data_IF_622688320097
#
_entry.id   IF_622688320097
#
_cell.length_a   1.000
_cell.length_b   1.000
_cell.length_c   1.000
_cell.angle_alpha   90.00
_cell.angle_beta   90.00
_cell.angle_gamma   90.00
#
_symmetry.space_group_name_H-M   'P 1'
#
loop_
_entity.id
_entity.type
_entity.pdbx_description
1 polymer ?
#
# COMPACT_ATOMS: atom_id res chain seq x y z
N UNK A 1 -7.34 -23.32 15.74
CA UNK A 1 -5.97 -22.77 16.05
C UNK A 1 -5.67 -21.07 15.40
N UNK A 2 -5.46 -20.30 15.48
CA UNK A 2 -5.51 -18.95 14.79
C UNK A 2 -4.59 -18.64 13.43
N UNK A 3 -3.99 -19.65 13.83
CA UNK A 3 -2.89 -19.84 12.55
C UNK A 3 -2.41 -21.03 12.35
N UNK A 4 -2.23 -21.44 10.92
CA UNK A 4 -1.85 -22.76 10.09
C UNK A 4 -0.58 -23.42 10.82
N UNK A 5 -1.05 -24.88 11.04
CA UNK A 5 -0.10 -25.59 11.68
C UNK A 5 0.58 -26.51 11.31
N UNK A 6 -0.36 -26.80 9.94
CA UNK A 6 0.91 -27.80 8.68
C UNK A 6 0.89 -26.98 7.30
N UNK A 7 1.77 -27.49 6.99
CA UNK A 7 2.21 -26.71 5.32
C UNK A 7 1.98 -27.97 4.32
N UNK A 8 2.01 -27.95 3.28
CA UNK A 8 2.00 -28.67 1.78
C UNK A 8 3.16 -29.34 1.56
N UNK A 9 3.41 -30.30 1.62
CA UNK A 9 4.48 -31.07 0.64
C UNK A 9 4.55 -30.97 -0.70
N UNK A 10 5.54 -31.62 -1.82
CA UNK A 10 5.17 -31.40 -2.74
C UNK A 10 4.50 -31.87 -3.97
N UNK A 11 3.53 -32.94 -3.08
CA UNK A 11 2.62 -33.72 -3.74
C UNK A 11 1.62 -32.49 -3.73
N UNK A 12 1.10 -32.61 -2.56
CA UNK A 12 -0.01 -31.97 -2.29
C UNK A 12 -0.11 -30.20 -2.60
N UNK A 13 1.46 -29.37 -3.05
CA UNK A 13 1.69 -28.24 -3.79
C UNK A 13 0.84 -28.55 -5.34
N UNK A 14 1.96 -29.39 -5.98
CA UNK A 14 1.53 -30.09 -6.96
C UNK A 14 -0.28 -29.96 -7.69
N UNK A 15 -0.69 -30.90 -6.76
CA UNK A 15 -2.34 -31.40 -6.70
C UNK A 15 -3.10 -30.33 -6.52
N UNK A 16 -2.17 -29.41 -6.01
CA UNK A 16 -3.02 -27.80 -5.51
C UNK A 16 -3.00 -26.47 -6.82
N UNK A 17 -2.23 -26.93 -7.86
CA UNK A 17 -1.93 -26.57 -8.77
C UNK A 17 -0.63 -25.00 -8.68
N UNK A 18 0.22 -25.65 -7.81
CA UNK A 18 1.61 -24.88 -7.87
C UNK A 18 2.64 -25.93 -8.12
N UNK A 19 3.21 -25.83 -9.59
CA UNK A 19 3.73 -27.18 -9.84
C UNK A 19 5.50 -26.37 -9.69
N UNK A 20 5.65 -26.35 -8.36
CA UNK A 20 6.97 -25.79 -7.23
C UNK A 20 8.10 -27.50 -8.08
N UNK A 21 9.30 -26.77 -8.16
CA UNK A 21 10.53 -27.41 -9.14
C UNK A 21 11.08 -28.60 -8.28
N UNK A 22 10.39 -28.14 -6.98
CA UNK A 22 11.83 -29.49 -6.49
C UNK A 22 11.34 -30.70 -5.70
N UNK A 23 12.15 -31.87 -5.35
CA UNK A 23 12.04 -33.14 -4.82
C UNK A 23 11.51 -32.91 -3.01
N UNK A 24 12.11 -31.78 -2.64
CA UNK A 24 12.40 -31.88 -1.67
C UNK A 24 11.24 -31.10 -0.59
N UNK A 25 10.22 -31.93 0.20
CA UNK A 25 9.56 -31.84 1.06
C UNK A 25 9.44 -30.80 1.86
N UNK A 26 10.49 -30.82 2.89
CA UNK A 26 10.99 -29.55 3.63
C UNK A 26 11.23 -28.37 3.20
N UNK A 27 11.54 -28.36 1.78
CA UNK A 27 11.51 -26.87 0.73
C UNK A 27 10.26 -26.68 0.46
N UNK A 28 9.15 -27.68 -0.51
CA UNK A 28 7.90 -27.46 0.08
C UNK A 28 7.40 -27.02 1.13
N UNK A 29 7.12 -27.36 2.55
CA UNK A 29 6.94 -26.91 3.54
C UNK A 29 7.14 -24.97 3.62
N UNK A 30 8.41 -25.06 3.67
CA UNK A 30 9.15 -23.94 4.46
C UNK A 30 8.35 -22.81 2.91
N UNK A 31 8.16 -23.20 2.07
CA UNK A 31 7.92 -21.93 0.62
C UNK A 31 6.18 -21.83 0.84
N UNK A 32 5.78 -22.79 1.52
CA UNK A 32 3.85 -22.94 1.83
C UNK A 32 4.25 -22.37 3.26
N UNK A 33 4.88 -22.36 4.28
CA UNK A 33 4.80 -21.52 5.09
C UNK A 33 5.22 -19.86 5.00
N UNK A 34 6.02 -19.70 4.06
CA UNK A 34 6.68 -18.51 3.86
C UNK A 34 5.22 -17.58 2.71
N UNK A 35 4.67 -18.38 2.21
CA UNK A 35 3.71 -18.14 1.38
C UNK A 35 2.31 -17.39 2.41
N UNK A 36 2.30 -18.25 3.18
CA UNK A 36 0.90 -18.44 4.23
C UNK A 36 1.19 -17.01 4.98
N UNK A 37 2.37 -16.73 5.27
CA UNK A 37 2.73 -15.63 6.02
C UNK A 37 2.30 -14.51 5.31
N UNK A 38 3.19 -14.27 4.34
CA UNK A 38 2.86 -13.33 3.78
C UNK A 38 1.54 -12.65 3.21
N UNK A 39 0.78 -13.96 2.47
CA UNK A 39 -0.82 -13.70 2.31
C UNK A 39 -1.63 -13.32 3.39
N UNK A 40 -1.21 -13.98 4.74
CA UNK A 40 -1.92 -13.54 5.83
C UNK A 40 -1.40 -12.52 6.93
N UNK A 41 -0.02 -11.81 6.41
CA UNK A 41 0.25 -10.46 6.40
C UNK A 41 0.50 -10.51 8.27
N UNK A 42 1.01 -12.00 8.43
CA UNK A 42 1.54 -12.05 10.01
C UNK A 42 2.98 -12.75 9.74
N UNK A 43 3.24 -12.40 11.24
CA UNK A 43 4.98 -13.40 11.54
C UNK A 43 4.60 -14.49 12.35
N UNK A 44 4.47 -15.73 11.76
CA UNK A 44 4.81 -17.76 12.22
C UNK A 44 5.95 -17.58 13.73
N UNK A 45 5.27 -17.66 14.69
CA UNK A 45 5.67 -17.94 15.53
C UNK A 45 7.28 -19.06 15.43
N UNK A 46 6.55 -20.41 15.18
CA UNK A 46 7.25 -21.46 15.14
C UNK A 46 8.09 -21.75 13.79
N UNK A 47 8.72 -20.39 12.59
CA UNK A 47 9.51 -20.53 12.07
C UNK A 47 10.37 -19.27 12.15
N UNK A 48 10.02 -18.63 13.20
CA UNK A 48 10.45 -17.42 13.55
C UNK A 48 10.68 -15.57 12.47
N UNK A 49 9.34 -15.91 11.75
CA UNK A 49 8.76 -15.47 11.24
C UNK A 49 9.50 -15.44 9.46
N UNK A 50 9.03 -14.02 9.19
CA UNK A 50 9.08 -14.37 7.35
C UNK A 50 10.29 -14.28 7.02
N UNK A 51 11.07 -13.18 7.39
CA UNK A 51 12.39 -13.54 7.32
C UNK A 51 13.52 -15.01 7.28
N UNK A 52 13.45 -15.42 8.84
CA UNK A 52 13.60 -16.70 8.97
C UNK A 52 13.57 -17.58 8.07
N UNK A 53 12.27 -17.91 7.57
CA UNK A 53 11.38 -18.76 6.88
C UNK A 53 12.02 -18.70 5.67
N UNK A 54 12.23 -17.65 5.15
CA UNK A 54 12.98 -17.56 3.49
C UNK A 54 14.48 -17.66 3.81
N UNK A 55 15.37 -17.76 4.56
CA UNK A 55 16.73 -17.85 4.62
C UNK A 55 17.05 -19.54 4.91
N UNK A 56 15.89 -20.14 5.76
CA UNK A 56 15.63 -21.56 5.51
C UNK A 56 14.80 -22.12 4.30
N UNK A 57 14.15 -21.61 3.66
CA UNK A 57 13.70 -21.86 2.75
C UNK A 57 15.32 -22.32 1.45
N UNK A 58 15.94 -21.14 1.14
CA UNK A 58 17.02 -21.14 0.14
C UNK A 58 18.19 -21.90 0.50
N UNK A 59 18.26 -21.80 1.86
CA UNK A 59 19.07 -23.11 2.45
C UNK A 59 19.02 -24.48 1.98
N UNK A 60 17.59 -24.71 1.85
CA UNK A 60 17.14 -26.30 2.09
C UNK A 60 16.92 -26.91 0.78
N UNK A 61 16.97 -26.00 -0.64
CA UNK A 61 17.51 -26.46 -1.97
C UNK A 61 17.82 -25.00 -2.25
N UNK A 62 18.71 -25.14 -2.69
CA UNK A 62 19.43 -24.03 -3.11
C UNK A 62 19.29 -23.95 -5.17
N UNK A 63 19.16 -25.01 -5.26
CA UNK A 63 18.27 -25.49 -6.65
C UNK A 63 16.93 -24.99 -7.07
N UNK A 64 16.09 -25.22 -5.82
CA UNK A 64 14.62 -24.86 -6.45
C UNK A 64 14.61 -22.95 -6.97
N UNK A 65 14.11 -22.61 -8.01
CA UNK A 65 13.34 -21.77 -8.92
C UNK A 65 12.62 -20.94 -8.28
N UNK A 66 11.61 -21.44 -7.42
CA UNK A 66 10.57 -21.28 -6.86
C UNK A 66 10.52 -20.27 -6.29
N UNK A 67 11.39 -21.01 -5.64
CA UNK A 67 12.12 -20.53 -3.68
C UNK A 67 12.54 -19.74 -4.18
N UNK A 68 13.83 -18.96 -5.17
CA UNK A 68 14.09 -17.81 -5.18
C UNK A 68 13.11 -16.66 -5.81
N UNK A 69 12.08 -17.00 -6.80
CA UNK A 69 11.07 -16.44 -7.49
C UNK A 69 10.45 -15.60 -6.14
N UNK A 70 9.98 -16.47 -5.52
CA UNK A 70 8.95 -16.10 -4.30
C UNK A 70 10.41 -14.62 -3.26
N UNK A 71 11.44 -15.31 -3.02
CA UNK A 71 12.65 -14.62 -2.35
C UNK A 71 12.75 -13.06 -2.99
N UNK A 72 12.94 -13.11 -4.31
CA UNK A 72 13.03 -12.02 -4.89
C UNK A 72 11.90 -10.97 -4.94
N UNK A 73 10.48 -11.55 -5.51
CA UNK A 73 9.69 -10.81 -5.19
C UNK A 73 9.34 -10.17 -4.07
N UNK A 74 9.29 -10.64 -2.73
CA UNK A 74 8.86 -10.22 -1.37
C UNK A 74 10.29 -9.04 -0.98
N UNK A 75 11.34 -9.28 -1.63
CA UNK A 75 12.43 -8.27 -1.31
C UNK A 75 12.65 -6.86 -2.24
N UNK A 76 12.11 -7.48 -3.53
CA UNK A 76 12.12 -6.44 -4.73
C UNK A 76 11.75 -4.88 -4.01
N UNK A 77 10.21 -4.87 -3.30
CA UNK A 77 9.59 -3.68 -2.79
C UNK A 77 10.81 -2.88 -1.66
N UNK A 78 11.06 -3.70 -0.90
CA UNK A 78 12.22 -3.50 0.45
C UNK A 78 13.77 -3.01 0.34
N UNK A 79 13.76 -3.49 -0.75
CA UNK A 79 15.29 -3.11 -1.37
C UNK A 79 16.05 -1.59 -1.14
N UNK A 80 17.45 -2.00 -0.17
CA UNK A 80 17.73 -0.31 0.12
C UNK A 80 18.83 -0.26 -1.62
N UNK A 81 18.35 0.65 -2.40
CA UNK A 81 19.18 1.13 -3.38
C UNK A 81 18.60 2.01 -4.46
N UNK A 82 19.55 2.43 -5.65
CA UNK A 82 19.01 3.29 -6.68
C UNK A 82 18.32 2.17 -7.42
N UNK A 83 16.89 2.90 -8.01
CA UNK A 83 16.78 2.18 -9.28
C UNK A 83 17.27 1.88 -9.88
N UNK A 84 18.30 2.10 -10.62
CA UNK A 84 19.12 1.73 -11.48
C UNK A 84 20.42 0.81 -10.82
N UNK A 85 19.81 0.61 -9.94
CA UNK A 85 20.55 -0.81 -9.28
C UNK A 85 19.51 -2.04 -9.07
N UNK A 86 18.18 -1.57 -8.95
CA UNK A 86 17.24 -2.48 -8.70
C UNK A 86 16.94 -4.18 -9.52
N UNK A 87 17.66 -3.82 -11.05
CA UNK A 87 17.47 -4.76 -11.84
C UNK A 87 18.35 -5.83 -11.81
N UNK A 88 19.85 -5.42 -11.58
CA UNK A 88 21.17 -6.46 -11.00
C UNK A 88 20.65 -6.96 -9.97
N UNK A 89 20.43 -6.40 -9.04
CA UNK A 89 20.19 -6.92 -7.58
C UNK A 89 18.99 -8.32 -7.86
N UNK A 90 18.04 -8.01 -8.61
CA UNK A 90 17.00 -8.64 -8.56
C UNK A 90 17.63 -10.04 -9.91
N UNK A 91 18.02 -9.90 -10.94
CA UNK A 91 18.84 -10.40 -11.87
C UNK A 91 19.70 -11.32 -10.64
N UNK A 92 20.10 -10.92 -10.22
CA UNK A 92 21.72 -11.74 -9.12
C UNK A 92 20.77 -12.74 -7.98
N UNK A 93 19.71 -12.23 -7.70
CA UNK A 93 18.77 -13.37 -6.51
C UNK A 93 18.37 -14.06 -7.08
N UNK A 94 18.31 -13.84 -8.44
CA UNK A 94 17.46 -15.09 -9.37
C UNK A 94 18.10 -15.93 -9.73
N UNK A 95 19.66 -15.17 -9.78
CA UNK A 95 20.43 -16.27 -10.76
C UNK A 95 20.14 -17.13 -11.92
N UNK A 96 20.75 -18.10 -12.11
CA UNK A 96 20.84 -18.85 -13.33
C UNK A 96 19.13 -19.97 -13.46
N UNK A 97 18.73 -19.66 -14.55
CA UNK A 97 17.46 -19.66 -14.18
C UNK A 97 17.37 -20.84 -15.83
N UNK A 98 17.38 -21.83 -15.65
CA UNK A 98 17.41 -23.15 -16.75
C UNK A 98 16.10 -23.55 -17.00
N UNK A 99 15.29 -23.35 -16.95
CA UNK A 99 14.13 -24.38 -17.05
C UNK A 99 13.17 -24.51 -17.99
N UNK A 100 12.45 -25.60 -18.86
CA UNK A 100 11.74 -25.28 -19.98
C UNK A 100 10.38 -24.83 -19.25
N UNK A 101 10.02 -24.97 -18.12
CA UNK A 101 8.75 -24.95 -17.59
C UNK A 101 8.18 -23.27 -17.28
N UNK A 102 6.92 -23.40 -18.61
CA UNK A 102 6.14 -22.31 -18.80
C UNK A 102 5.82 -21.61 -17.60
N UNK A 103 5.32 -21.98 -16.36
CA UNK A 103 5.51 -21.48 -14.77
C UNK A 103 6.44 -20.52 -14.32
N UNK A 104 7.68 -21.38 -14.52
CA UNK A 104 8.90 -20.78 -14.22
C UNK A 104 9.21 -19.06 -14.60
N UNK A 105 9.23 -19.84 -16.08
CA UNK A 105 9.12 -18.81 -17.36
C UNK A 105 8.86 -17.07 -16.87
N UNK A 106 7.92 -17.17 -16.90
CA UNK A 106 6.22 -16.18 -16.86
C UNK A 106 6.67 -15.22 -15.37
N UNK A 107 6.66 -16.16 -14.24
CA UNK A 107 7.09 -15.42 -13.13
C UNK A 107 8.28 -14.85 -12.83
N UNK A 108 9.48 -15.33 -13.52
CA UNK A 108 10.67 -14.78 -13.74
C UNK A 108 10.77 -13.52 -14.58
N UNK A 109 10.00 -13.99 -15.52
CA UNK A 109 9.85 -12.27 -16.74
C UNK A 109 8.71 -11.35 -16.14
N UNK A 110 8.14 -11.87 -15.69
CA UNK A 110 6.93 -10.62 -14.26
C UNK A 110 7.93 -9.90 -13.14
N UNK A 111 8.96 -10.34 -12.79
CA UNK A 111 10.02 -10.13 -11.61
C UNK A 111 11.03 -9.24 -12.39
N UNK A 112 11.41 -9.42 -13.43
CA UNK A 112 12.54 -8.45 -14.41
C UNK A 112 11.52 -7.55 -15.18
N UNK A 113 10.50 -7.39 -15.77
CA UNK A 113 9.99 -6.26 -16.16
C UNK A 113 9.27 -5.12 -14.53
N UNK A 114 9.46 -5.71 -13.83
CA UNK A 114 8.87 -5.17 -12.74
C UNK A 114 9.95 -4.18 -11.95
N UNK A 115 11.06 -5.06 -11.76
CA UNK A 115 12.40 -4.61 -11.75
C UNK A 115 12.73 -3.32 -12.42
N UNK A 116 12.58 -3.22 -14.16
CA UNK A 116 13.03 -2.14 -14.75
C UNK A 116 11.89 -1.37 -14.57
N UNK A 117 11.05 -1.35 -13.62
CA UNK A 117 9.93 -0.24 -13.49
C UNK A 117 8.49 -0.57 -14.72
N UNK A 118 8.60 -1.32 -15.27
CA UNK A 118 7.27 -2.05 -16.27
C UNK A 118 6.37 -2.72 -15.11
N UNK A 119 6.19 -2.41 -14.30
CA UNK A 119 5.03 -2.73 -13.66
C UNK A 119 3.63 -3.33 -14.23
N UNK A 120 3.08 -2.41 -15.20
CA UNK A 120 2.35 -2.62 -16.38
C UNK A 120 2.08 -3.79 -17.05
N UNK A 121 3.43 -4.39 -17.70
CA UNK A 121 4.19 -5.25 -18.65
C UNK A 121 4.26 -6.63 -17.44
N UNK A 122 4.78 -6.39 -15.94
CA UNK A 122 4.92 -7.29 -15.07
C UNK A 122 3.27 -8.10 -14.56
N UNK A 123 2.32 -6.99 -14.49
CA UNK A 123 0.79 -7.22 -14.42
C UNK A 123 0.06 -8.08 -15.17
N UNK A 124 0.58 -7.77 -16.57
CA UNK A 124 -0.03 -8.61 -17.51
C UNK A 124 0.52 -9.81 -17.88
N UNK A 125 2.02 -10.32 -17.36
CA UNK A 125 2.68 -11.66 -17.59
C UNK A 125 1.93 -12.27 -16.64
N UNK A 126 1.59 -11.87 -15.24
CA UNK A 126 1.23 -12.42 -13.91
C UNK A 126 0.14 -12.73 -14.62
N UNK A 127 -1.02 -12.38 -15.40
CA UNK A 127 -2.35 -12.15 -15.42
C UNK A 127 -2.37 -13.54 -16.71
N UNK A 128 -1.53 -13.19 -17.27
CA UNK A 128 -1.48 -14.21 -18.67
C UNK A 128 -0.65 -16.01 -17.94
N UNK A 129 -0.43 -15.76 -16.79
CA UNK A 129 0.17 -17.09 -15.84
C UNK A 129 -1.46 -17.47 -15.19
N UNK A 130 -1.84 -16.68 -14.64
CA UNK A 130 -3.08 -17.26 -14.38
C UNK A 130 -4.18 -17.63 -15.28
N UNK A 131 -4.42 -17.83 -16.21
CA UNK A 131 -5.30 -18.03 -17.27
C UNK A 131 -4.82 -19.56 -17.14
N UNK A 132 -3.53 -20.17 -16.80
CA UNK A 132 -2.90 -21.36 -17.21
C UNK A 132 -3.29 -21.88 -15.42
N UNK A 133 -2.85 -21.47 -14.42
CA UNK A 133 -2.68 -21.72 -12.71
C UNK A 133 -3.59 -20.41 -12.09
N UNK A 134 -4.39 -20.78 -12.68
CA UNK A 134 -5.57 -20.19 -11.39
C UNK A 134 -6.09 -20.28 -10.34
N UNK A 135 -5.06 -21.16 -9.66
CA UNK A 135 -4.76 -21.32 -8.22
C UNK A 135 -3.55 -20.54 -8.08
N UNK A 136 -2.74 -20.27 -8.08
CA UNK A 136 -2.02 -19.89 -7.67
C UNK A 136 -1.86 -18.06 -7.45
N UNK A 137 -2.18 -18.50 -5.86
CA UNK A 137 -2.08 -17.37 -4.70
C UNK A 137 -0.73 -16.62 -4.50
N UNK A 138 0.31 -17.11 -5.20
CA UNK A 138 1.68 -16.19 -5.27
C UNK A 138 0.93 -14.85 -6.11
N UNK A 139 0.67 -15.88 -7.50
CA UNK A 139 0.71 -15.09 -8.79
C UNK A 139 -0.26 -13.65 -8.25
N UNK A 140 -1.63 -14.43 -7.96
CA UNK A 140 -2.84 -13.49 -7.46
C UNK A 140 -2.31 -12.46 -6.10
N UNK A 141 -1.34 -12.78 -5.31
CA UNK A 141 -0.94 -11.55 -4.43
C UNK A 141 -0.12 -10.73 -5.20
N UNK A 142 0.87 -11.16 -6.58
CA UNK A 142 1.89 -10.25 -6.92
C UNK A 142 0.90 -9.46 -7.72
N UNK A 143 0.14 -9.99 -8.29
CA UNK A 143 -0.37 -8.68 -9.88
C UNK A 143 -1.70 -7.96 -8.78
N UNK A 144 -1.74 -8.51 -7.21
CA UNK A 144 -2.40 -7.33 -6.93
C UNK A 144 -1.81 -6.42 -6.38
N UNK A 145 -0.52 -6.32 -5.30
CA UNK A 145 0.71 -5.11 -4.90
C UNK A 145 0.22 -4.44 -6.00
N UNK A 146 0.99 -4.99 -7.48
CA UNK A 146 0.92 -4.38 -8.64
C UNK A 146 -0.03 -3.56 -8.94
N UNK A 147 -0.98 -3.73 -9.34
CA UNK A 147 -2.79 -3.06 -8.67
C UNK A 147 -2.59 -2.02 -8.41
N UNK A 148 -2.07 -2.27 -6.78
CA UNK A 148 -2.50 -1.14 -5.81
C UNK A 148 -1.35 0.28 -6.36
N UNK A 149 -0.39 -0.65 -6.60
CA UNK A 149 0.96 0.85 -7.23
C UNK A 149 0.18 1.39 -8.22
N UNK A 150 0.07 0.41 -9.47
CA UNK A 150 -0.53 1.53 -10.71
C UNK A 150 -1.33 2.23 -10.63
N UNK A 151 -2.53 2.10 -9.10
CA UNK A 151 -3.84 2.50 -9.04
C UNK A 151 -5.02 2.06 -10.18
N UNK A 152 -4.31 1.02 -10.31
CA UNK A 152 -5.50 0.16 -11.00
C UNK A 152 -6.69 -0.35 -10.53
N UNK A 153 -7.63 0.69 -10.58
CA UNK A 153 -8.37 -0.31 -9.34
C UNK A 153 -9.83 -1.08 -10.36
N UNK A 154 -9.79 -0.75 -11.16
CA UNK A 154 -10.65 -2.20 -12.11
C UNK A 154 -10.17 -3.49 -11.78
N UNK A 155 -8.77 -3.37 -12.45
CA UNK A 155 -7.81 -4.79 -12.70
C UNK A 155 -7.95 -5.35 -10.76
N UNK A 156 -7.69 -4.26 -9.85
CA UNK A 156 -7.14 -4.66 -8.07
C UNK A 156 -8.78 -5.51 -8.25
N UNK A 157 -9.58 -5.22 -8.81
CA UNK A 157 -11.34 -5.79 -8.42
C UNK A 157 -11.37 -7.27 -9.27
N UNK A 158 -11.34 -6.61 -10.72
CA UNK A 158 -11.38 -7.62 -12.00
C UNK A 158 -10.80 -9.24 -11.20
N UNK A 159 -9.14 -9.04 -11.08
CA UNK A 159 -7.97 -10.11 -10.95
C UNK A 159 -8.95 -11.08 -10.10
N UNK A 160 -9.14 -10.31 -9.17
CA UNK A 160 -10.00 -11.69 -8.27
C UNK A 160 -11.14 -12.03 -8.65
N UNK A 161 -11.63 -11.60 -8.82
CA UNK A 161 -13.27 -11.66 -9.66
C UNK A 161 -12.77 -13.13 -10.72
N UNK A 162 -11.88 -12.90 -11.36
CA UNK A 162 -11.73 -14.21 -12.15
C UNK A 162 -11.45 -15.55 -11.89
N UNK A 163 -10.63 -15.07 -10.70
CA UNK A 163 -10.35 -16.41 -9.89
C UNK A 163 -11.14 -16.71 -9.05
N UNK A 164 -12.06 -16.06 -8.56
CA UNK A 164 -12.98 -16.52 -7.29
C UNK A 164 -13.65 -17.80 -7.11
N UNK A 165 -14.87 -17.38 -8.32
CA UNK A 165 -15.40 -18.64 -8.85
C UNK A 165 -14.63 -20.23 -8.84
N UNK A 166 -13.15 -20.16 -9.46
CA UNK A 166 -12.71 -21.31 -9.94
C UNK A 166 -12.20 -21.96 -8.15
N UNK A 167 -11.60 -20.88 -7.21
CA UNK A 167 -11.54 -21.43 -6.24
C UNK A 167 -12.95 -21.77 -5.52
N UNK A 168 -13.61 -21.26 -5.95
CA UNK A 168 -14.75 -21.69 -5.21
C UNK A 168 -15.89 -22.67 -5.05
N UNK A 169 -16.29 -23.13 -6.46
CA UNK A 169 -16.00 -24.03 -7.21
C UNK A 169 -15.01 -25.33 -7.39
N UNK A 170 -14.18 -25.38 -6.89
CA UNK A 170 -13.33 -26.43 -6.09
C UNK A 170 -13.39 -27.37 -4.78
N UNK A 171 -13.60 -28.49 -4.73
CA UNK A 171 -14.04 -29.67 -3.54
C UNK A 171 -12.93 -29.92 -3.09
N UNK A 172 -11.76 -29.14 -3.52
CA UNK A 172 -10.52 -29.64 -2.22
C UNK A 172 -10.48 -28.25 -1.48
N UNK A 173 -10.32 -28.34 -0.14
CA UNK A 173 -9.83 -27.15 0.74
C UNK A 173 -8.74 -26.58 0.70
N UNK A 174 -8.60 -26.05 -0.06
CA UNK A 174 -7.02 -25.32 -0.44
C UNK A 174 -6.89 -24.15 0.68
N UNK A 175 -5.73 -24.45 1.39
CA UNK A 175 -5.26 -23.15 2.39
C UNK A 175 -5.47 -21.65 1.54
N UNK A 176 -5.48 -20.64 2.44
CA UNK A 176 -5.62 -19.04 1.87
C UNK A 176 -6.90 -18.87 0.98
N UNK A 177 -7.68 -20.03 0.89
CA UNK A 177 -8.76 -19.53 0.28
C UNK A 177 -9.48 -18.14 0.76
N UNK A 178 -9.78 -18.18 1.66
CA UNK A 178 -10.09 -17.56 2.53
C UNK A 178 -10.19 -15.59 2.54
N UNK A 179 -8.61 -15.67 2.34
CA UNK A 179 -8.13 -14.47 1.39
C UNK A 179 -8.44 -13.69 0.53
N UNK A 180 -8.83 -14.67 -0.02
CA UNK A 180 -9.42 -13.76 -1.76
C UNK A 180 -10.62 -13.11 -1.26
N UNK A 181 -11.51 -13.79 0.11
CA UNK A 181 -12.61 -12.57 0.42
C UNK A 181 -12.21 -10.87 0.40
N UNK A 182 -10.97 -11.16 1.04
CA UNK A 182 -10.10 -9.52 1.75
C UNK A 182 -9.74 -8.78 0.71
N UNK A 183 -9.33 -10.08 -0.26
CA UNK A 183 -8.61 -9.15 -1.61
C UNK A 183 -9.60 -8.35 -2.17
N UNK A 184 -10.87 -9.04 -2.54
CA UNK A 184 -11.56 -9.02 -3.55
C UNK A 184 -12.72 -7.60 -2.81
N UNK A 185 -12.74 -8.07 -1.60
CA UNK A 185 -13.59 -6.75 -0.75
C UNK A 185 -12.52 -4.91 -0.71
N UNK A 186 -11.22 -5.33 -0.56
CA UNK A 186 -11.09 -4.05 -0.89
C UNK A 186 -10.71 -3.69 -2.44
N UNK A 187 -10.33 -4.37 -3.12
CA UNK A 187 -10.76 -3.84 -4.74
C UNK A 187 -12.42 -3.83 -5.06
N UNK A 188 -13.23 -3.76 -4.61
CA UNK A 188 -14.76 -3.62 -4.87
C UNK A 188 -14.69 -2.54 -3.77
N UNK A 189 -13.97 -1.99 -2.64
CA UNK A 189 -14.01 -0.65 -2.10
C UNK A 189 -13.21 0.30 -2.86
N UNK A 190 -12.45 0.21 -3.14
CA UNK A 190 -11.25 1.10 -4.18
C UNK A 190 -11.98 1.53 -5.37
N UNK A 191 -13.12 0.58 -6.04
CA UNK A 191 -13.93 1.33 -6.97
C UNK A 191 -15.58 1.48 -6.88
N UNK A 192 -15.21 2.06 -4.94
CA UNK A 192 -16.86 2.49 -4.66
C UNK A 192 -18.07 1.81 -4.43
N UNK A 193 -17.93 0.60 -4.70
CA UNK A 193 -18.69 -0.80 -4.38
C UNK A 193 -18.90 -1.15 -3.13
N UNK A 194 -19.00 -0.09 -1.90
CA UNK A 194 -19.33 0.05 -0.66
C UNK A 194 -19.64 -1.24 -0.17
N UNK A 195 -20.74 -1.52 -0.31
CA UNK A 195 -22.12 -2.68 0.08
C UNK A 195 -21.61 -3.87 0.05
N UNK A 196 -21.09 -4.43 -1.38
CA UNK A 196 -20.39 -5.27 -1.96
C UNK A 196 -19.17 -5.67 -0.98
N UNK A 197 -18.00 -4.55 -0.81
CA UNK A 197 -17.04 -4.64 -0.52
C UNK A 197 -17.25 -5.22 1.03
N UNK A 198 -18.44 -4.76 1.63
CA UNK A 198 -18.56 -4.93 3.02
C UNK A 198 -19.02 -6.85 3.53
N UNK A 199 -19.71 -6.72 2.51
CA UNK A 199 -20.38 -8.14 2.80
C UNK A 199 -18.96 -8.89 2.28
N UNK A 200 -18.40 -9.06 1.53
CA UNK A 200 -16.73 -9.95 1.13
C UNK A 200 -16.28 -10.12 2.42
N UNK A 201 -15.71 -8.50 2.91
CA UNK A 201 -14.83 -8.51 3.99
C UNK A 201 -15.81 -9.74 5.12
N UNK A 202 -16.95 -9.18 5.36
CA UNK A 202 -17.33 -10.24 6.19
C UNK A 202 -17.43 -11.42 6.36
N UNK A 203 -17.52 -11.96 5.52
CA UNK A 203 -17.30 -13.02 4.62
C UNK A 203 -15.85 -14.25 4.47
N UNK A 204 -15.33 -12.85 4.28
CA UNK A 204 -14.00 -13.20 4.67
C UNK A 204 -13.13 -13.66 6.62
N UNK A 205 -14.03 -12.73 7.08
CA UNK A 205 -14.00 -13.07 8.70
C UNK A 205 -14.61 -13.91 9.50
N UNK A 206 -15.62 -13.95 8.68
CA UNK A 206 -16.41 -15.36 9.41
C UNK A 206 -15.86 -16.71 8.74
N UNK A 207 -14.97 -16.90 7.73
CA UNK A 207 -14.15 -17.76 7.33
C UNK A 207 -12.65 -17.92 8.17
N UNK A 208 -12.03 -16.71 8.09
CA UNK A 208 -11.26 -16.70 9.12
C UNK A 208 -10.71 -15.04 9.66
N UNK A 209 -11.28 -15.53 11.04
CA UNK A 209 -11.54 -14.09 11.81
C UNK A 209 -10.27 -13.01 12.03
N UNK A 210 -8.67 -13.69 11.85
CA UNK A 210 -7.69 -13.35 11.47
C UNK A 210 -6.93 -12.69 10.28
N UNK A 211 -8.37 -12.82 9.50
CA UNK A 211 -7.98 -12.39 7.74
C UNK A 211 -7.53 -10.93 7.80
N UNK A 212 -6.09 -10.59 7.69
CA UNK A 212 -6.01 -8.69 7.43
C UNK A 212 -6.74 -7.98 6.63
N UNK A 213 -6.93 -8.51 5.24
CA UNK A 213 -7.08 -8.05 4.43
C UNK A 213 -8.60 -7.72 4.45
N UNK A 214 -9.85 -8.75 5.17
CA UNK A 214 -10.81 -8.90 5.16
C UNK A 214 -11.04 -7.87 6.49
N UNK A 215 -10.44 -7.53 7.38
CA UNK A 215 -10.22 -6.54 8.27
C UNK A 215 -9.97 -5.18 7.92
N UNK A 216 -8.89 -4.98 6.83
CA UNK A 216 -8.58 -3.92 6.21
C UNK A 216 -9.76 -3.09 5.32
N UNK A 217 -10.73 -3.75 4.73
CA UNK A 217 -11.21 -3.72 3.46
C UNK A 217 -12.52 -3.03 4.29
N UNK A 218 -12.96 -3.72 5.24
CA UNK A 218 -13.89 -3.46 6.43
C UNK A 218 -13.42 -2.19 6.84
N UNK A 219 -12.90 -1.51 7.53
CA UNK A 219 -12.30 -0.02 7.82
C UNK A 219 -12.52 0.43 6.57
N UNK A 220 -11.68 0.55 5.69
CA UNK A 220 -11.77 1.06 4.53
C UNK A 220 -13.12 1.27 4.32
N UNK A 221 -14.07 0.39 3.94
CA UNK A 221 -15.42 0.59 4.04
C UNK A 221 -15.92 1.56 4.99
N UNK A 222 -15.86 1.72 6.02
CA UNK A 222 -16.19 2.55 6.92
C UNK A 222 -15.41 3.66 6.54
N UNK A 223 -14.49 4.40 6.35
CA UNK A 223 -13.82 5.61 5.91
C UNK A 223 -14.59 6.38 4.87
N UNK A 224 -14.87 5.35 4.11
CA UNK A 224 -15.30 6.05 2.42
C UNK A 224 -16.85 6.45 3.03
N UNK A 225 -17.19 6.11 3.76
CA UNK A 225 -19.00 6.19 4.05
C UNK A 225 -19.10 7.09 5.21
N UNK A 226 -17.64 8.01 5.87
CA UNK A 226 -17.76 8.51 7.20
C UNK A 226 -18.59 8.16 8.13
N UNK A 227 -18.38 6.49 8.47
CA UNK A 227 -19.21 6.04 9.77
C UNK A 227 -17.72 5.54 10.80
N UNK A 228 -17.04 6.87 11.12
CA UNK A 228 -15.90 6.83 11.75
C UNK A 228 -15.99 6.18 13.00
N UNK A 229 -17.17 6.44 13.73
CA UNK A 229 -17.76 5.97 14.88
C UNK A 229 -17.73 4.22 15.03
N UNK A 230 -18.39 3.90 13.79
CA UNK A 230 -18.19 2.34 13.80
C UNK A 230 -17.36 1.73 13.43
N UNK A 231 -16.12 2.48 12.62
CA UNK A 231 -15.08 2.26 12.42
C UNK A 231 -14.44 1.91 13.77
N UNK A 232 -14.20 2.67 14.57
CA UNK A 232 -13.52 3.23 15.97
C UNK A 232 -13.88 1.73 16.91
N UNK A 233 -15.68 1.48 16.93
CA UNK A 233 -16.03 0.43 17.80
C UNK A 233 -15.69 -0.98 17.03
N UNK A 234 -15.68 -0.95 15.85
CA UNK A 234 -15.18 -2.51 15.36
C UNK A 234 -13.79 -2.40 15.59
N UNK A 235 -12.95 -1.59 15.59
CA UNK A 235 -11.31 -1.68 15.38
C UNK A 235 -11.12 -2.17 16.97
N UNK A 236 -11.95 -0.90 17.74
CA UNK A 236 -11.77 -1.74 19.34
C UNK A 236 -12.02 -3.60 19.88
N UNK A 237 -13.12 -3.55 19.49
CA UNK A 237 -14.02 -4.96 19.67
C UNK A 237 -13.28 -6.17 19.22
N UNK A 238 -12.27 -5.91 18.02
CA UNK A 238 -11.65 -7.19 17.40
C UNK A 238 -10.37 -6.98 17.67
N UNK A 239 -9.44 -6.25 18.03
CA UNK A 239 -8.14 -5.55 18.36
C UNK A 239 -7.49 -6.94 18.90
N UNK A 240 -8.27 -7.70 19.79
CA UNK A 240 -7.52 -9.32 19.66
C UNK A 240 -7.49 -10.16 18.75
N UNK A 241 -7.83 -9.75 17.55
CA UNK A 241 -7.56 -10.56 16.64
C UNK A 241 -6.52 -9.80 15.56
N UNK A 242 -6.83 -8.63 15.49
CA UNK A 242 -5.83 -7.74 14.37
C UNK A 242 -4.38 -7.14 15.19
N UNK A 243 -4.41 -7.34 16.74
CA UNK A 243 -3.32 -7.08 16.95
C UNK A 243 -1.96 -8.43 16.72
N UNK A 244 -2.54 -9.31 15.79
CA UNK A 244 -2.03 -10.56 15.81
C UNK A 244 -1.55 -10.80 14.50
N UNK A 245 -2.08 -9.24 13.34
CA UNK A 245 -1.37 -9.37 11.93
C UNK A 245 -0.13 -8.96 12.00
N UNK A 246 0.77 -8.76 12.33
CA UNK A 246 1.87 -8.19 13.02
C UNK A 246 2.54 -6.85 11.57
N UNK A 247 1.90 -7.46 10.64
CA UNK A 247 2.65 -6.81 9.12
C UNK A 247 1.48 -5.68 9.13
N UNK A 248 0.28 -5.62 9.54
CA UNK A 248 -0.59 -4.57 8.93
C UNK A 248 -1.49 -3.70 10.15
N UNK A 249 -0.63 -4.51 11.57
CA UNK A 249 -1.36 -3.55 12.51
C UNK A 249 -1.14 -2.40 12.81
N UNK A 250 0.26 -1.66 12.54
CA UNK A 250 0.31 -0.63 12.29
C UNK A 250 -0.65 0.63 11.45
N UNK A 251 -0.90 -0.26 10.55
CA UNK A 251 -1.95 0.83 8.99
C UNK A 251 -3.00 0.40 9.83
N UNK A 252 -3.67 -0.65 10.26
CA UNK A 252 -4.63 -0.05 11.20
C UNK A 252 -5.01 0.57 12.20
N UNK A 253 -4.05 0.76 12.91
CA UNK A 253 -3.49 2.09 13.51
C UNK A 253 -3.31 3.27 13.24
N UNK A 254 -3.10 3.26 11.83
CA UNK A 254 -3.26 4.67 11.07
C UNK A 254 -4.51 4.67 10.68
N UNK A 255 -5.48 3.90 10.28
CA UNK A 255 -6.57 4.50 9.67
C UNK A 255 -7.48 4.48 10.97
N UNK A 256 -7.24 4.11 12.38
CA UNK A 256 -8.09 4.82 13.43
C UNK A 256 -7.73 6.27 13.92
N UNK A 257 -6.45 6.26 13.77
CA UNK A 257 -5.68 7.76 13.44
C UNK A 257 -6.44 8.96 12.22
N UNK A 258 -6.80 7.90 11.49
CA UNK A 258 -7.79 9.31 10.42
C UNK A 258 -9.42 9.52 11.14
N UNK A 259 -9.92 8.31 11.59
CA UNK A 259 -11.06 8.24 12.25
C UNK A 259 -11.42 9.71 13.53
N UNK A 260 -10.24 9.94 14.19
CA UNK A 260 -9.89 10.82 15.18
C UNK A 260 -9.90 12.19 14.33
N UNK A 261 -8.95 12.19 13.37
CA UNK A 261 -9.09 13.30 12.67
C UNK A 261 -10.45 13.75 11.97
N UNK A 262 -11.13 12.88 11.48
CA UNK A 262 -12.03 13.04 10.93
C UNK A 262 -13.23 13.38 11.52
N UNK A 263 -13.19 13.30 13.31
CA UNK A 263 -13.74 13.86 14.42
C UNK A 263 -13.33 14.63 14.93
N UNK A 264 -11.96 15.22 14.55
CA UNK A 264 -11.77 16.67 14.62
C UNK A 264 -10.69 16.33 16.26
N UNK A 265 -10.81 14.91 16.70
CA UNK A 265 -9.71 14.60 17.32
C UNK A 265 -8.45 14.47 17.68
N UNK A 266 -7.66 15.81 17.15
CA UNK A 266 -6.50 15.64 16.69
C UNK A 266 -5.41 15.36 17.55
N UNK A 267 -5.78 15.23 19.34
CA UNK A 267 -5.11 14.34 20.39
C UNK A 267 -4.91 13.04 20.57
N UNK A 268 -6.30 12.25 20.20
CA UNK A 268 -6.47 11.03 20.09
C UNK A 268 -5.31 10.19 19.10
N UNK A 269 -5.62 11.61 17.63
CA UNK A 269 -4.84 11.15 16.24
C UNK A 269 -3.37 10.94 16.47
N UNK A 270 -2.62 12.18 17.62
CA UNK A 270 -1.33 12.48 18.12
C UNK A 270 -1.36 11.56 19.03
N UNK A 271 -1.71 10.90 19.42
CA UNK A 271 -1.57 10.08 20.82
C UNK A 271 -1.51 8.58 20.31
N UNK A 272 -2.48 8.14 19.19
CA UNK A 272 -2.27 6.73 18.57
C UNK A 272 -0.89 7.07 17.42
N UNK A 273 -0.41 7.91 16.85
CA UNK A 273 0.98 8.25 16.48
C UNK A 273 2.15 7.77 17.43
N UNK A 274 1.85 8.55 18.10
CA UNK A 274 3.03 8.50 19.52
C UNK A 274 2.78 7.61 19.87
N UNK A 275 2.37 6.66 20.56
CA UNK A 275 2.59 5.10 20.99
C UNK A 275 2.78 4.02 19.95
N UNK A 276 1.95 4.36 18.70
CA UNK A 276 2.77 2.80 17.60
C UNK A 276 4.10 3.35 17.43
N UNK A 277 4.55 4.72 16.89
CA UNK A 277 5.88 5.04 15.87
C UNK A 277 6.20 5.35 16.59
N UNK A 278 6.61 5.81 17.57
CA UNK A 278 7.66 6.35 18.94
C UNK A 278 8.20 4.58 19.23
N UNK A 279 7.69 3.69 19.42
CA UNK A 279 8.47 2.28 19.81
C UNK A 279 9.39 2.15 18.43
N UNK A 280 9.37 2.36 17.46
CA UNK A 280 10.39 2.27 16.00
C UNK A 280 11.31 2.36 16.47
N UNK A 281 12.59 1.94 16.45
CA UNK A 281 13.98 2.38 15.98
C UNK A 281 14.48 2.42 14.47
N UNK A 282 15.16 3.17 13.83
CA UNK A 282 15.80 3.11 12.60
C UNK A 282 15.76 2.02 11.64
N UNK A 283 16.05 0.37 12.79
CA UNK A 283 15.90 -0.80 12.18
C UNK A 283 14.59 -1.97 12.13
N UNK A 284 13.53 -0.92 12.70
CA UNK A 284 12.30 -1.39 12.53
C UNK A 284 11.47 -1.12 11.80
N UNK A 285 11.68 0.19 11.19
CA UNK A 285 10.45 0.58 10.50
C UNK A 285 10.55 -0.01 8.97
N UNK A 286 9.38 -0.23 8.58
CA UNK A 286 8.80 -0.82 7.12
C UNK A 286 8.40 0.39 6.40
N UNK A 287 8.74 0.70 5.29
CA UNK A 287 8.28 1.55 4.32
C UNK A 287 6.87 2.00 4.55
N UNK A 288 6.04 0.95 4.49
CA UNK A 288 3.88 1.37 4.36
C UNK A 288 4.57 2.29 6.11
N UNK A 289 4.54 1.76 6.81
CA UNK A 289 4.81 2.57 8.39
C UNK A 289 5.38 4.00 8.27
N UNK A 290 6.30 3.72 7.51
CA UNK A 290 7.31 5.02 6.96
C UNK A 290 6.19 6.30 6.49
N UNK A 291 5.60 5.58 5.28
CA UNK A 291 4.80 6.95 4.12
C UNK A 291 3.39 6.98 5.01
N UNK A 292 2.70 5.83 5.73
CA UNK A 292 1.78 6.34 6.85
C UNK A 292 2.36 7.49 8.14
N UNK A 293 3.21 7.10 8.59
CA UNK A 293 3.58 8.09 9.70
C UNK A 293 3.90 9.42 8.71
N UNK A 294 4.15 9.53 7.81
CA UNK A 294 4.28 10.95 7.23
C UNK A 294 3.29 11.55 6.47
N UNK A 295 2.47 10.81 5.83
CA UNK A 295 1.00 11.02 5.87
C UNK A 295 0.02 11.90 7.27
N UNK A 296 0.49 10.91 8.09
CA UNK A 296 -0.65 11.42 9.11
C UNK A 296 -0.21 12.90 9.90
N UNK A 297 1.17 13.02 10.38
CA UNK A 297 2.02 14.18 10.20
C UNK A 297 1.21 15.58 9.56
N UNK A 298 1.65 14.92 8.08
CA UNK A 298 0.79 16.26 7.06
C UNK A 298 -0.37 16.59 7.09
N UNK A 299 -1.43 15.61 7.80
CA UNK A 299 -2.58 15.89 7.61
C UNK A 299 -2.70 15.97 9.32
N UNK A 300 -1.85 16.26 10.25
CA UNK A 300 -2.33 17.14 11.06
C UNK A 300 -1.81 18.58 11.14
N UNK A 301 -1.08 18.78 9.98
CA UNK A 301 -0.27 19.84 9.82
C UNK A 301 -1.73 20.73 8.71
N UNK A 302 -2.13 20.09 7.99
CA UNK A 302 -3.19 20.61 7.80
C UNK A 302 -4.41 21.03 8.64
N UNK A 303 -4.54 20.30 10.01
CA UNK A 303 -5.67 20.77 10.83
C UNK A 303 -4.98 21.62 11.77
N UNK A 304 -3.56 22.31 11.40
CA UNK A 304 -3.32 23.34 12.62
C UNK A 304 -2.80 22.73 13.83
N UNK A 305 -1.98 21.36 13.68
CA UNK A 305 -2.34 20.75 15.21
C UNK A 305 -0.75 19.92 14.79
N UNK A 306 0.46 20.44 14.53
CA UNK A 306 1.55 19.90 13.89
C UNK A 306 2.25 18.86 15.56
N UNK A 307 2.62 17.41 14.70
CA UNK A 307 2.93 16.68 15.86
C UNK A 307 4.62 16.82 16.33
N UNK A 308 4.93 16.28 17.65
CA UNK A 308 5.92 16.73 18.12
C UNK A 308 7.12 16.17 17.59
N UNK A 309 8.34 16.67 18.19
CA UNK A 309 9.94 16.84 17.21
C UNK A 309 10.39 15.62 17.91
N UNK A 310 10.13 14.81 18.62
CA UNK A 310 10.79 13.60 18.48
C UNK A 310 10.79 12.42 17.50
N UNK A 311 9.18 12.28 16.85
CA UNK A 311 8.91 11.44 16.13
C UNK A 311 9.80 11.33 14.54
N UNK A 312 10.20 13.24 14.15
CA UNK A 312 10.73 13.23 12.93
C UNK A 312 11.77 12.63 13.16
N UNK A 313 12.93 12.59 13.94
CA UNK A 313 14.03 12.08 14.17
C UNK A 313 14.28 10.83 13.60
N UNK A 314 13.46 10.00 14.04
CA UNK A 314 13.02 8.45 13.08
C UNK A 314 13.03 8.18 11.78
N UNK A 315 12.13 9.63 11.18
CA UNK A 315 11.53 9.43 10.02
C UNK A 315 12.88 9.72 9.41
N UNK A 316 13.37 11.07 9.44
CA UNK A 316 15.01 11.47 8.87
C UNK A 316 15.72 10.41 8.83
N UNK A 317 16.50 9.37 10.46
CA UNK A 317 17.45 8.44 9.65
C UNK A 317 16.54 7.43 8.81
N UNK A 318 15.16 6.95 8.72
CA UNK A 318 15.15 5.87 7.88
C UNK A 318 15.28 6.77 6.27
N UNK A 319 14.46 8.38 6.29
CA UNK A 319 14.44 8.75 4.92
C UNK A 319 16.14 9.08 4.26
N UNK A 320 17.13 9.27 5.43
CA UNK A 320 18.42 9.11 4.38
C UNK A 320 19.04 7.87 4.32
N UNK A 321 18.80 7.20 4.27
CA UNK A 321 19.13 5.35 3.85
C UNK A 321 18.02 5.55 2.16
N UNK A 322 17.48 6.00 2.12
CA UNK A 322 16.34 6.36 1.21
C UNK A 322 16.02 7.27 0.35
N UNK A 323 17.08 8.40 0.40
CA UNK A 323 17.21 9.34 -0.37
C UNK A 323 17.21 9.07 -2.01
N UNK A 324 18.06 8.32 -2.50
CA UNK A 324 18.27 7.86 -3.85
C UNK A 324 16.95 6.87 -4.46
N UNK A 325 16.46 5.92 -3.51
CA UNK A 325 16.08 4.91 -4.30
C UNK A 325 14.29 5.05 -5.74
N UNK A 326 13.47 6.04 -5.16
CA UNK A 326 12.97 6.51 -6.54
C UNK A 326 12.55 5.46 -6.90
N UNK A 327 11.42 4.79 -7.22
CA UNK A 327 10.74 3.45 -7.13
C UNK A 327 9.07 3.39 -7.52
N UNK A 328 8.62 4.09 -6.34
CA UNK A 328 7.40 4.33 -6.25
C UNK A 328 7.22 5.73 -6.20
N UNK A 329 6.56 6.47 -6.96
CA UNK A 329 6.18 8.13 -6.87
C UNK A 329 5.43 8.49 -5.49
N UNK A 330 4.59 7.67 -5.12
CA UNK A 330 3.96 7.97 -3.89
C UNK A 330 4.71 7.52 -2.76
N UNK A 331 5.66 6.88 -2.49
CA UNK A 331 6.77 6.69 -1.81
C UNK A 331 7.57 8.35 -1.42
N UNK A 332 8.02 8.53 -2.72
CA UNK A 332 8.59 10.00 -3.15
C UNK A 332 7.73 11.23 -2.47
N UNK A 333 6.09 11.04 -2.68
CA UNK A 333 5.98 11.92 -1.85
C UNK A 333 5.88 12.12 -0.32
N UNK A 334 5.51 11.10 0.09
CA UNK A 334 5.78 11.11 1.56
C UNK A 334 7.39 11.13 1.85
N UNK A 335 8.04 11.25 1.05
CA UNK A 335 9.58 11.26 1.59
C UNK A 335 10.41 12.85 1.19
N UNK A 336 9.36 13.44 0.59
CA UNK A 336 8.99 15.00 0.72
C UNK A 336 8.38 15.96 1.39
N UNK A 337 7.17 14.98 2.03
CA UNK A 337 6.58 15.44 3.17
C UNK A 337 7.56 15.94 4.01
N UNK A 338 8.42 14.57 4.75
CA UNK A 338 9.49 14.73 5.37
C UNK A 338 10.27 16.01 5.40
N UNK A 339 11.02 15.84 3.83
CA UNK A 339 12.28 17.05 3.78
C UNK A 339 11.93 18.47 3.96
N UNK A 340 10.30 19.00 3.42
CA UNK A 340 10.09 19.65 4.25
C UNK A 340 10.33 20.45 5.20
N UNK A 341 10.11 19.48 6.47
CA UNK A 341 9.58 19.59 7.62
C UNK A 341 11.02 19.66 8.63
N UNK A 342 12.22 18.96 8.10
CA UNK A 342 13.34 18.68 9.05
C UNK A 342 14.45 18.69 7.94
N UNK A 343 15.07 18.90 6.78
CA UNK A 343 16.08 18.85 6.01
C UNK A 343 16.60 19.94 5.11
N UNK A 344 17.47 20.44 5.17
CA UNK A 344 18.50 21.19 4.96
C UNK A 344 18.06 21.71 3.28
N UNK A 345 17.83 22.56 2.48
CA UNK A 345 17.58 23.01 1.19
C UNK A 345 18.65 22.32 0.27
N UNK A 346 19.83 21.99 0.79
CA UNK A 346 20.40 21.02 -0.14
C UNK A 346 20.10 19.47 -0.43
N UNK A 347 19.85 18.90 1.06
CA UNK A 347 19.50 17.69 0.72
C UNK A 347 17.89 17.43 -0.15
N UNK A 348 17.00 18.79 0.08
CA UNK A 348 15.59 19.33 -0.36
C UNK A 348 16.23 18.80 -2.19
N UNK A 349 16.97 19.72 -2.56
CA UNK A 349 17.50 20.32 -4.03
C UNK A 349 17.97 19.19 -4.43
N UNK A 350 19.10 17.79 -4.23
CA UNK A 350 19.31 17.27 -3.83
C UNK A 350 18.62 15.73 -4.57
N UNK A 351 17.54 15.92 -3.78
CA UNK A 351 16.32 14.80 -4.06
C UNK A 351 15.69 15.20 -4.99
N UNK A 352 14.89 16.08 -5.45
CA UNK A 352 14.67 16.80 -6.45
C UNK A 352 15.57 16.67 -7.85
N UNK A 353 16.62 16.71 -7.85
CA UNK A 353 17.56 16.25 -8.79
C UNK A 353 17.72 14.94 -9.12
N UNK A 354 18.03 14.17 -8.41
CA UNK A 354 17.89 13.05 -8.33
C UNK A 354 16.63 11.99 -8.86
N UNK A 355 15.59 12.48 -8.54
CA UNK A 355 14.45 11.75 -8.73
C UNK A 355 14.35 12.49 -10.21
N UNK A 356 14.58 13.72 -10.42
CA UNK A 356 14.24 13.99 -12.35
C UNK A 356 15.63 13.24 -13.22
N UNK A 357 16.87 12.57 -12.62
CA UNK A 357 17.53 11.93 -13.26
C UNK A 357 16.74 10.76 -13.33
N UNK A 358 16.17 10.13 -12.78
CA UNK A 358 15.64 8.94 -12.75
C UNK A 358 14.26 8.91 -13.57
N UNK A 359 13.25 10.00 -13.31
CA UNK A 359 12.47 9.91 -14.00
C UNK A 359 12.16 10.73 -15.22
N UNK A 360 12.96 11.66 -15.56
CA UNK A 360 12.94 12.38 -16.68
C UNK A 360 13.04 12.00 -18.58
N UNK A 361 14.02 11.35 -18.03
CA UNK A 361 13.85 10.39 -19.85
C UNK A 361 13.36 8.92 -19.28
N UNK A 362 12.79 8.80 -18.51
CA UNK A 362 12.16 7.37 -18.71
C UNK A 362 10.90 7.23 -18.60
N UNK A 363 11.03 5.74 -19.60
CA UNK A 363 9.56 5.17 -20.09
C UNK A 363 8.82 4.11 -18.96
N UNK A 364 9.71 3.44 -18.15
CA UNK A 364 8.71 3.29 -17.27
C UNK A 364 7.18 3.13 -16.44
N UNK A 365 6.20 2.73 -16.30
CA UNK A 365 5.19 3.06 -15.79
C UNK A 365 4.80 4.75 -14.99
N UNK A 366 6.38 4.29 -13.70
CA UNK A 366 6.37 5.84 -13.12
C UNK A 366 7.01 6.96 -14.14
N UNK A 367 8.03 7.10 -15.09
CA UNK A 367 8.14 8.22 -15.45
C UNK A 367 7.15 8.81 -16.08
N UNK A 368 6.34 7.73 -16.72
CA UNK A 368 5.19 8.60 -17.67
C UNK A 368 4.42 8.97 -16.52
N UNK A 369 4.17 8.67 -15.41
CA UNK A 369 2.86 9.05 -14.10
C UNK A 369 3.93 10.74 -13.93
N UNK A 370 5.10 10.53 -13.77
CA UNK A 370 5.99 11.59 -13.51
C UNK A 370 5.92 13.16 -14.22
N UNK A 371 5.56 12.58 -15.57
CA UNK A 371 5.74 13.65 -16.71
C UNK A 371 4.47 14.41 -16.70
N UNK A 372 3.05 13.08 -16.04
CA UNK A 372 1.68 13.54 -16.65
C UNK A 372 1.49 14.50 -14.90
N UNK A 373 1.56 14.11 -13.98
CA UNK A 373 1.36 14.78 -12.94
C UNK A 373 2.36 15.01 -11.41
N UNK A 374 3.52 14.25 -11.87
CA UNK A 374 4.18 14.01 -10.99
C UNK A 374 5.29 15.04 -9.89
N UNK A 375 5.78 15.71 -10.81
CA UNK A 375 6.41 17.28 -11.22
C UNK A 375 5.60 18.29 -10.72
N UNK A 376 4.37 18.52 -11.27
CA UNK A 376 3.32 19.32 -10.64
C UNK A 376 2.73 19.24 -9.36
N UNK A 377 2.72 18.14 -8.70
CA UNK A 377 2.77 17.61 -6.86
C UNK A 377 3.95 17.94 -6.19
N UNK A 378 5.15 17.89 -6.89
CA UNK A 378 6.21 18.04 -6.13
C UNK A 378 6.07 19.63 -5.80
N UNK A 379 6.16 20.95 -7.02
CA UNK A 379 5.79 22.27 -7.20
C UNK A 379 4.70 22.31 -6.04
N UNK A 380 3.81 22.29 -6.49
CA UNK A 380 2.35 22.18 -5.23
C UNK A 380 2.75 22.04 -4.20
N UNK A 381 3.63 21.28 -3.63
CA UNK A 381 4.08 20.52 -2.14
C UNK A 381 4.61 22.31 -1.82
N UNK A 382 6.06 22.35 -2.78
CA UNK A 382 6.67 23.84 -2.37
C UNK A 382 6.30 24.90 -2.33
N UNK A 383 5.03 25.30 -3.29
CA UNK A 383 3.87 26.55 -3.35
C UNK A 383 3.23 26.63 -1.80
N UNK A 384 2.58 25.32 -1.15
CA UNK A 384 2.05 25.04 -0.37
C UNK A 384 2.90 25.50 1.11
N UNK A 385 4.46 24.79 1.02
CA UNK A 385 4.94 25.49 2.36
C UNK A 385 5.35 27.49 2.09
N UNK A 386 5.49 27.75 1.27
CA UNK A 386 5.35 29.42 1.14
C UNK A 386 4.43 30.11 1.23
N UNK A 387 3.16 29.53 1.56
CA UNK A 387 2.10 29.75 1.50
C UNK A 387 1.14 30.18 0.78
N UNK A 388 1.72 29.78 -0.58
CA UNK A 388 0.84 30.65 -1.97
C UNK A 388 -0.05 29.44 -2.61
N UNK A 389 -1.18 29.88 -1.67
CA UNK A 389 -1.93 28.84 -1.71
C UNK A 389 -2.71 29.07 -2.88
N UNK A 390 -3.05 30.21 -3.67
CA UNK A 390 -3.43 30.48 -5.24
C UNK A 390 -2.76 29.11 -6.17
N UNK A 391 -1.65 29.09 -5.75
CA UNK A 391 -0.66 28.82 -6.75
C UNK A 391 -0.84 26.93 -6.87
N UNK A 392 -0.96 26.80 -5.62
CA UNK A 392 -1.21 25.29 -5.27
C UNK A 392 -2.87 24.89 -5.96
N UNK A 393 -3.89 25.46 -5.64
CA UNK A 393 -4.83 25.63 -6.65
C UNK A 393 -4.63 25.19 -8.08
N UNK A 394 -4.01 26.66 -8.79
CA UNK A 394 -3.91 26.22 -9.81
C UNK A 394 -3.18 24.99 -10.67
N UNK A 395 -2.16 24.57 -9.56
CA UNK A 395 -1.56 23.69 -9.92
C UNK A 395 -2.18 21.88 -9.77
N UNK A 396 -2.75 22.18 -8.62
CA UNK A 396 -3.41 20.92 -8.17
C UNK A 396 -4.69 20.77 -8.67
N UNK A 397 -5.81 21.39 -9.41
CA UNK A 397 -7.33 21.16 -9.57
C UNK A 397 -7.06 20.61 -11.20
N UNK A 398 -6.55 21.04 -11.89
CA UNK A 398 -6.96 20.57 -13.40
C UNK A 398 -6.00 19.10 -13.39
N UNK A 399 -5.59 18.20 -12.53
CA UNK A 399 -4.74 17.02 -12.32
C UNK A 399 -5.50 16.15 -11.56
N UNK A 400 -6.05 16.73 -10.31
CA UNK A 400 -7.00 16.16 -8.57
C UNK A 400 -7.32 14.71 -9.63
N UNK A 401 -7.96 14.59 -10.73
CA UNK A 401 -8.76 13.21 -11.50
C UNK A 401 -7.63 12.09 -11.69
N UNK A 402 -6.48 12.42 -11.19
CA UNK A 402 -5.58 11.40 -12.14
C UNK A 402 -4.63 11.18 -10.52
N UNK A 403 -5.18 11.82 -9.52
CA UNK A 403 -4.12 11.29 -8.04
C UNK A 403 -4.04 9.84 -8.13
N UNK A 404 -4.77 8.91 -9.06
CA UNK A 404 -5.04 7.46 -8.73
C UNK A 404 -3.76 6.71 -9.42
N UNK A 405 -3.06 7.31 -10.13
CA UNK A 405 -2.46 6.96 -10.91
C UNK A 405 -0.79 7.21 -10.28
N UNK A 406 -0.97 7.31 -8.82
CA UNK A 406 0.25 7.31 -8.04
C UNK A 406 0.28 6.09 -7.23
N UNK A 407 -0.65 5.51 -7.13
CA UNK A 407 -0.83 4.15 -6.74
C UNK A 407 -1.15 4.71 -5.14
N UNK A 408 -1.47 3.87 -4.16
CA UNK A 408 -1.76 3.83 -2.90
C UNK A 408 -3.66 3.13 -2.88
N UNK A 409 -4.36 3.34 -1.87
CA UNK A 409 -5.52 3.56 -1.50
C UNK A 409 -6.28 4.96 -1.72
N UNK A 410 -7.57 4.79 -2.01
CA UNK A 410 -8.07 6.32 -1.77
C UNK A 410 -7.73 6.67 -0.27
N UNK A 411 -7.99 6.41 0.50
CA UNK A 411 -7.81 6.67 1.87
C UNK A 411 -6.22 7.55 2.01
N UNK A 412 -5.22 6.84 1.63
CA UNK A 412 -4.01 7.02 1.45
C UNK A 412 -3.50 8.59 1.02
N UNK A 413 -4.08 8.38 -0.69
CA UNK A 413 -4.32 9.29 -1.91
C UNK A 413 -4.89 11.06 -1.20
N UNK A 414 -5.72 10.73 -0.53
CA UNK A 414 -6.65 11.91 0.14
C UNK A 414 -5.94 12.84 0.57
N UNK A 415 -4.82 12.69 0.90
CA UNK A 415 -3.68 13.75 1.55
C UNK A 415 -3.29 14.62 0.35
N UNK A 416 -3.80 14.94 -0.59
CA UNK A 416 -3.48 15.08 -1.81
C UNK A 416 -4.77 15.99 -2.13
N UNK A 417 -5.92 16.02 -2.08
CA UNK A 417 -7.36 16.10 -1.91
C UNK A 417 -7.73 17.29 -0.94
N UNK A 418 -6.81 17.01 0.68
CA UNK A 418 -6.95 17.71 1.25
C UNK A 418 -6.08 18.75 1.70
N UNK A 419 -4.81 18.51 0.90
CA UNK A 419 -4.06 19.54 0.06
C UNK A 419 -4.43 20.46 -0.77
N UNK A 420 -5.28 20.45 -1.58
CA UNK A 420 -5.88 20.93 -2.29
C UNK A 420 -7.32 22.06 -1.82
N UNK A 421 -8.27 21.17 -1.13
CA UNK A 421 -8.94 21.87 -0.22
C UNK A 421 -8.69 22.79 0.82
N UNK A 422 -7.82 22.80 1.38
CA UNK A 422 -7.32 23.51 2.44
C UNK A 422 -6.09 24.64 1.46
N UNK A 423 -5.86 24.57 0.49
CA UNK A 423 -5.92 26.00 -0.07
C UNK A 423 -6.56 26.68 -0.65
N UNK A 424 -7.49 26.03 -1.48
CA UNK A 424 -8.61 26.65 -1.88
C UNK A 424 -9.71 27.39 -0.55
N UNK A 425 -9.49 27.14 0.67
CA UNK A 425 -10.42 27.68 1.81
C UNK A 425 -9.37 28.83 1.96
N UNK A 426 -8.17 28.59 1.79
CA UNK A 426 -7.38 29.96 2.59
C UNK A 426 -6.92 30.73 1.55
N UNK A 427 -6.89 30.17 -0.06
CA UNK A 427 -6.61 31.29 -0.84
C UNK A 427 -7.41 32.72 -0.77
N UNK A 428 -6.08 33.35 -1.14
CA UNK A 428 -6.75 34.89 -0.81
C UNK A 428 -7.52 34.90 -2.64
N UNK A 429 -7.85 34.49 -3.71
CA UNK A 429 -8.69 34.57 -4.42
C UNK A 429 -10.22 33.79 -4.69
N UNK A 430 -11.37 34.60 -4.34
CA UNK A 430 -12.46 34.45 -4.57
C UNK A 430 -13.32 33.53 -5.40
N UNK A 431 -12.76 33.07 -6.44
CA UNK A 431 -13.02 31.95 -7.30
C UNK A 431 -12.54 30.64 -6.91
N UNK A 432 -10.92 30.40 -5.89
CA UNK A 432 -10.78 29.09 -5.08
C UNK A 432 -11.64 29.12 -4.01
N UNK A 433 -11.84 30.09 -3.37
CA UNK A 433 -12.99 30.00 -1.95
C UNK A 433 -14.47 29.46 -2.72
N UNK A 434 -14.81 29.61 -3.54
CA UNK A 434 -15.94 29.14 -3.96
C UNK A 434 -15.89 27.89 -4.62
N UNK A 435 -14.29 27.34 -5.43
CA UNK A 435 -14.39 25.99 -5.64
C UNK A 435 -13.97 25.14 -4.61
N UNK A 436 -13.40 25.53 -3.24
CA UNK A 436 -13.72 25.21 -1.93
C UNK A 436 -14.73 24.83 -1.47
N UNK A 437 -16.12 25.16 -1.78
CA UNK A 437 -17.18 25.01 -1.24
C UNK A 437 -17.64 23.90 -2.08
N UNK A 438 -17.43 23.84 -3.54
CA UNK A 438 -18.01 22.70 -4.17
C UNK A 438 -17.11 21.52 -3.88
N UNK A 439 -15.95 21.07 -3.99
CA UNK A 439 -15.07 20.50 -3.37
C UNK A 439 -15.51 19.84 -2.26
N UNK A 440 -16.08 20.59 -1.04
CA UNK A 440 -16.51 20.56 0.22
C UNK A 440 -17.99 19.47 -0.49
N UNK A 441 -18.80 20.17 -0.97
CA UNK A 441 -20.03 19.55 -1.34
C UNK A 441 -19.96 18.09 -2.33
N UNK A 442 -18.92 18.02 -2.87
CA UNK A 442 -18.66 16.84 -3.82
C UNK A 442 -18.08 15.51 -2.79
N UNK A 443 -17.29 15.53 -2.10
CA UNK A 443 -16.71 14.96 -0.67
C UNK A 443 -17.99 14.57 0.28
N UNK A 444 -19.06 15.69 0.90
CA UNK A 444 -20.36 15.49 1.70
C UNK A 444 -20.95 14.42 1.19
N UNK A 445 -21.18 14.44 -0.31
CA UNK A 445 -22.52 14.17 -1.10
C UNK A 445 -21.99 12.83 -1.22
N UNK A 446 -20.65 12.06 -0.62
CA UNK A 446 -19.79 10.52 -0.73
C UNK A 446 -20.43 10.01 0.30
N UNK A 447 -20.39 11.18 1.58
CA UNK A 447 -20.60 10.56 2.94
C UNK A 447 -22.10 10.58 3.19
N UNK A 448 -23.22 11.19 2.65
CA UNK A 448 -24.64 10.49 3.24
C UNK A 448 -24.70 11.88 4.33
N UNK A 449 -25.24 11.03 5.00
CA UNK A 449 -25.59 12.26 6.79
C UNK A 449 -23.99 11.90 7.75
N UNK A 450 -23.18 11.24 7.19
CA UNK A 450 -21.72 11.57 8.45
C UNK A 450 -21.15 12.36 7.39
N UNK A 451 -21.22 13.45 7.82
CA UNK A 451 -20.27 14.81 7.82
C UNK A 451 -19.10 14.36 8.56
N UNK A 452 -17.69 14.87 8.10
CA UNK A 452 -16.77 15.34 8.58
C UNK A 452 -16.59 16.30 9.18
N UNK A 453 -16.10 16.37 10.37
CA UNK A 453 -15.96 17.53 11.47
C UNK A 453 -14.53 18.58 10.80
N UNK A 454 -13.65 18.25 10.40
CA UNK A 454 -12.37 18.97 9.31
C UNK A 454 -13.37 19.60 7.84
N UNK A 455 -14.08 18.70 7.64
CA UNK A 455 -14.70 19.39 6.60
C UNK A 455 -15.90 20.42 6.92
N UNK A 456 -16.99 20.29 8.22
CA UNK A 456 -17.40 21.40 8.75
C UNK A 456 -16.32 22.64 8.97
N UNK A 457 -15.41 22.35 9.96
CA UNK A 457 -14.31 23.50 10.01
C UNK A 457 -13.94 24.39 8.79
N UNK A 458 -13.47 23.53 7.39
CA UNK A 458 -13.16 24.55 6.71
C UNK A 458 -14.44 24.69 6.01
N UNK A 459 -15.71 24.29 5.85
CA UNK A 459 -16.84 25.39 5.76
C UNK A 459 -16.81 26.42 6.62
N UNK A 460 -16.86 26.55 7.26
CA UNK A 460 -17.15 27.79 8.48
C UNK A 460 -15.93 28.49 8.07
N UNK A 461 -14.66 28.54 7.74
CA UNK A 461 -13.51 29.05 7.62
C UNK A 461 -13.65 30.28 6.37
N UNK A 462 -14.56 29.49 5.34
CA UNK A 462 -14.68 30.43 3.92
C UNK A 462 -16.25 31.34 4.48
N UNK A 463 -16.56 31.05 5.38
CA UNK A 463 -18.07 32.13 5.81
C UNK A 463 -17.52 33.21 6.67
N UNK A 464 -16.66 32.85 7.14
CA UNK A 464 -15.76 34.13 8.21
C UNK A 464 -14.90 35.19 7.25
N UNK A 465 -14.50 34.73 6.24
CA UNK A 465 -14.06 36.00 4.96
C UNK A 465 -14.73 36.70 4.25
#
# INVERSE_FOLDING_TARGET
MPFRDQWRDVQTLRHDGIPIDTNNNETAKLFDAALTQYIGRYNDQQMNGLKMTLTRLLSSDPTCITSRILNAALHLPSLVCPSSLLHSKIAQTLGDITSSSTYIKLHTQALLHWSLGYLSLAADTWETLLLSYPFDIMAIRFVSDIYIYLGNRNMLRDSIARVLPIWKSSSSNRPLKSYLHGMHAFGLGEMNMIEYAEKEARLGLELNEHDAWATHALVHAMEYTGRTSNGIEFLEKTQQHWRKIDMVESHLDWHWALYALDEDNWEKATEILENYFVKWTDKTISTLNYVDAASLIYRLKLTRHPCSSKLFSVLKNFLHDHLNDHRLLFTDFHHYFVLENFVDIHTKTNFIRSLKETFESSDSDYGKVYHRIGKHIFAAIDRFDEGAYAQVVDILYPIRNQFFTIGGSIAQQDVFNLLLIHSAVYSTENRHRQLAKQLINERCQMRGPNKSKMMENYANAIRED
#
